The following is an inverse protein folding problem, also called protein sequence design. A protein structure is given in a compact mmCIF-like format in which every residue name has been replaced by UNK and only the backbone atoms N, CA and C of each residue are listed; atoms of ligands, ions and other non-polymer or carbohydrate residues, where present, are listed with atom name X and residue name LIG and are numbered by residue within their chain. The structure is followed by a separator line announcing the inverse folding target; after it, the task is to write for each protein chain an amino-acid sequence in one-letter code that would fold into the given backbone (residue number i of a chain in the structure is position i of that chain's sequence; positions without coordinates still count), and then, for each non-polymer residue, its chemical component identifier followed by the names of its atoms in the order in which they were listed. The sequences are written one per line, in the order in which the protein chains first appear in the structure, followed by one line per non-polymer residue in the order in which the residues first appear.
data_IF_897104829297
#
_entry.id   IF_897104829297
#
_cell.length_a   1.000
_cell.length_b   1.000
_cell.length_c   1.000
_cell.angle_alpha   90.00
_cell.angle_beta   90.00
_cell.angle_gamma   90.00
#
_symmetry.space_group_name_H-M   'P 1'
#
loop_
_entity.id
_entity.type
_entity.pdbx_description
1 polymer ?
#
# COMPACT_ATOMS: atom_id res chain seq x y z
N UNK A 1 32.12 49.54 59.00
CA UNK A 1 31.06 49.95 60.29
C UNK A 1 29.49 50.09 59.71
N UNK A 2 29.18 48.74 59.63
CA UNK A 2 29.26 48.04 60.83
C UNK A 2 28.30 48.07 62.44
N UNK A 3 27.35 47.13 62.42
CA UNK A 3 26.43 47.23 63.57
C UNK A 3 25.55 48.07 64.26
N UNK A 4 24.67 48.14 64.40
CA UNK A 4 23.23 48.28 65.03
C UNK A 4 21.95 47.38 64.64
N UNK A 5 21.19 47.04 65.79
CA UNK A 5 21.25 46.89 67.08
C UNK A 5 19.46 46.27 67.62
N UNK A 6 19.24 45.12 67.46
CA UNK A 6 18.47 44.81 68.31
C UNK A 6 16.86 44.85 68.22
N UNK A 7 15.86 43.77 68.67
CA UNK A 7 14.98 43.69 69.10
C UNK A 7 13.17 44.03 67.90
N UNK A 8 12.33 43.94 68.49
CA UNK A 8 11.71 42.95 68.85
C UNK A 8 10.24 43.04 68.70
N UNK A 9 9.38 41.85 68.85
CA UNK A 9 7.47 41.02 69.15
C UNK A 9 6.90 41.75 67.92
N UNK A 10 6.49 40.61 67.17
CA UNK A 10 4.90 40.24 66.85
C UNK A 10 3.83 41.33 66.82
N UNK A 11 3.55 40.70 65.39
CA UNK A 11 1.76 41.11 65.53
C UNK A 11 0.82 40.04 64.40
N UNK A 12 -0.08 39.51 65.31
CA UNK A 12 -0.70 38.36 64.48
C UNK A 12 -1.80 38.72 63.99
N UNK A 13 -2.22 38.51 62.86
CA UNK A 13 -3.34 38.49 61.99
C UNK A 13 -3.15 36.93 61.14
N UNK A 14 -4.08 35.93 61.35
CA UNK A 14 -5.06 35.00 61.28
C UNK A 14 -5.28 35.29 59.21
N UNK A 15 -6.30 33.94 58.69
CA UNK A 15 -6.87 32.55 59.18
C UNK A 15 -6.77 31.77 58.07
N UNK A 16 -7.25 30.91 58.04
CA UNK A 16 -7.49 29.57 59.17
C UNK A 16 -6.18 28.15 58.60
N UNK A 17 -5.96 27.18 59.25
CA UNK A 17 -6.65 25.53 59.57
C UNK A 17 -6.80 25.10 58.38
N UNK A 18 -6.11 23.29 58.85
CA UNK A 18 -6.82 22.50 58.23
C UNK A 18 -6.48 21.07 59.12
N UNK A 19 -6.32 21.70 60.52
CA UNK A 19 -6.03 20.25 61.45
C UNK A 19 -7.17 19.12 61.68
N UNK A 20 -6.94 18.14 60.97
CA UNK A 20 -7.95 16.59 61.02
C UNK A 20 -7.28 15.88 62.15
N UNK A 21 -8.00 16.26 63.21
CA UNK A 21 -8.09 15.00 64.47
C UNK A 21 -8.09 13.55 63.96
N UNK A 22 -7.20 12.50 64.43
CA UNK A 22 -7.02 11.41 63.96
C UNK A 22 -8.63 10.85 64.96
N UNK A 23 -9.02 9.79 63.66
CA UNK A 23 -10.40 8.60 64.08
C UNK A 23 -10.04 7.72 63.42
N UNK A 24 -10.22 7.02 64.41
CA UNK A 24 -9.82 5.20 63.74
C UNK A 24 -10.75 4.39 62.94
N UNK A 25 -10.15 3.67 62.66
CA UNK A 25 -10.39 2.01 61.87
C UNK A 25 -10.55 1.49 60.26
N UNK A 26 -9.23 2.46 59.69
CA UNK A 26 -9.15 1.70 58.53
C UNK A 26 -8.96 0.41 58.41
N UNK A 27 -9.29 -0.69 58.35
CA UNK A 27 -9.24 -1.72 57.81
C UNK A 27 -8.32 -2.07 56.27
N UNK A 28 -7.06 -2.18 56.87
CA UNK A 28 -6.32 -2.48 55.46
C UNK A 28 -7.19 -3.92 54.67
N UNK A 29 -8.22 -3.94 53.85
CA UNK A 29 -8.66 -4.94 53.29
C UNK A 29 -7.42 -5.06 52.20
N UNK A 30 -6.42 -6.30 52.69
CA UNK A 30 -5.67 -6.47 51.54
C UNK A 30 -6.37 -7.17 50.30
N UNK A 31 -6.41 -6.58 49.24
CA UNK A 31 -7.18 -6.54 48.12
C UNK A 31 -6.89 -7.92 47.66
N UNK A 32 -7.44 -9.07 47.42
CA UNK A 32 -7.04 -10.37 46.78
C UNK A 32 -6.97 -10.48 45.57
N UNK A 33 -6.62 -9.43 45.21
CA UNK A 33 -6.37 -9.45 43.24
C UNK A 33 -6.06 -10.97 42.94
N UNK A 34 -7.48 -11.53 42.81
CA UNK A 34 -7.61 -13.30 42.11
C UNK A 34 -7.26 -13.01 40.85
N UNK A 35 -6.33 -12.31 40.29
CA UNK A 35 -5.79 -12.86 38.82
C UNK A 35 -5.08 -13.97 39.26
N UNK A 36 -6.57 -14.79 37.96
CA UNK A 36 -5.21 -15.88 37.20
C UNK A 36 -4.05 -15.43 36.12
N UNK A 37 -2.41 -15.48 37.21
CA UNK A 37 -1.33 -14.99 36.37
C UNK A 37 -1.40 -16.31 35.38
N UNK A 38 -1.98 -16.68 33.99
CA UNK A 38 -1.57 -17.32 33.11
C UNK A 38 -0.47 -16.83 32.77
N UNK A 39 0.77 -18.20 32.86
CA UNK A 39 1.75 -17.95 32.58
C UNK A 39 1.98 -17.70 31.29
N UNK A 40 2.98 -16.84 30.81
CA UNK A 40 3.09 -16.11 29.56
C UNK A 40 3.25 -17.47 28.45
N UNK A 41 2.93 -17.42 27.82
CA UNK A 41 2.63 -18.99 26.99
C UNK A 41 4.14 -18.88 26.52
N UNK A 42 4.94 -20.32 26.88
CA UNK A 42 6.20 -20.68 26.57
C UNK A 42 6.46 -19.95 25.15
N UNK A 43 7.48 -19.42 24.86
CA UNK A 43 7.96 -18.44 23.71
C UNK A 43 7.95 -20.22 23.09
N UNK A 44 7.09 -19.52 21.43
CA UNK A 44 7.14 -20.63 20.39
C UNK A 44 8.53 -20.36 19.81
N UNK A 45 9.43 -21.80 19.75
CA UNK A 45 10.80 -22.21 19.18
C UNK A 45 10.89 -20.86 18.19
N UNK A 46 11.80 -20.20 17.78
CA UNK A 46 12.10 -19.09 16.76
C UNK A 46 12.10 -19.96 15.63
N UNK A 47 11.49 -19.90 14.57
CA UNK A 47 11.43 -20.51 13.20
C UNK A 47 12.56 -20.61 12.84
N UNK A 48 13.14 -22.12 12.36
CA UNK A 48 14.45 -22.25 11.42
C UNK A 48 13.93 -22.00 9.83
N UNK A 49 14.83 -22.13 9.03
CA UNK A 49 14.72 -22.64 7.63
C UNK A 49 14.73 -24.72 7.81
N UNK A 50 13.60 -24.61 6.73
CA UNK A 50 13.34 -26.24 7.01
C UNK A 50 13.96 -26.46 5.29
N UNK A 51 14.99 -27.09 5.28
CA UNK A 51 15.97 -27.52 3.91
C UNK A 51 15.63 -28.63 3.60
N UNK A 52 15.06 -29.03 2.54
CA UNK A 52 15.50 -30.80 1.68
C UNK A 52 16.21 -30.26 0.60
N UNK A 53 16.75 -31.51 0.51
CA UNK A 53 17.62 -31.43 -0.55
C UNK A 53 16.99 -33.03 -1.57
N UNK A 54 17.12 -33.05 -2.71
CA UNK A 54 16.86 -34.52 -3.90
C UNK A 54 17.75 -34.42 -4.81
N UNK A 55 18.63 -35.51 -5.35
CA UNK A 55 19.26 -35.47 -6.56
C UNK A 55 18.74 -36.71 -6.95
N UNK A 56 18.66 -36.21 -8.51
CA UNK A 56 18.68 -37.37 -9.53
C UNK A 56 19.27 -37.66 -10.96
N UNK A 57 19.63 -38.64 -11.53
CA UNK A 57 20.64 -38.95 -12.58
C UNK A 57 19.89 -39.18 -13.88
N UNK A 58 20.17 -38.76 -15.04
CA UNK A 58 19.78 -39.10 -16.16
C UNK A 58 20.80 -39.29 -17.20
N UNK A 59 20.45 -40.04 -18.11
CA UNK A 59 21.29 -40.40 -19.30
C UNK A 59 21.73 -39.30 -20.62
N UNK A 60 22.32 -38.47 -20.70
CA UNK A 60 22.12 -37.64 -21.90
C UNK A 60 22.96 -38.49 -22.99
N UNK A 61 22.13 -38.45 -24.54
CA UNK A 61 22.59 -38.98 -25.50
C UNK A 61 22.09 -40.74 -25.47
N UNK A 62 21.52 -41.28 -24.69
CA UNK A 62 21.54 -42.64 -24.26
C UNK A 62 20.71 -43.45 -25.65
N UNK A 63 21.34 -44.48 -26.33
CA UNK A 63 20.53 -45.52 -26.99
C UNK A 63 19.55 -46.41 -26.64
N UNK A 64 19.38 -46.05 -25.56
CA UNK A 64 17.97 -46.66 -24.85
C UNK A 64 18.54 -47.77 -24.55
N UNK A 65 19.67 -48.24 -24.11
CA UNK A 65 20.36 -49.44 -23.51
C UNK A 65 20.04 -49.60 -21.92
N UNK A 66 20.16 -48.03 -21.90
CA UNK A 66 20.36 -47.62 -20.30
C UNK A 66 22.03 -48.53 -19.98
N UNK A 67 23.11 -48.23 -20.30
CA UNK A 67 24.45 -47.96 -19.79
C UNK A 67 25.13 -47.05 -19.87
N UNK A 68 26.04 -46.46 -19.35
CA UNK A 68 26.49 -44.79 -19.64
C UNK A 68 27.99 -45.78 -20.91
N UNK A 69 28.52 -45.67 -22.00
CA UNK A 69 29.18 -45.75 -22.72
C UNK A 69 29.51 -44.48 -23.16
N UNK A 70 31.03 -44.34 -23.68
CA UNK A 70 31.95 -43.14 -24.09
C UNK A 70 31.93 -42.31 -25.64
N UNK A 71 30.95 -43.71 -26.16
CA UNK A 71 30.87 -43.66 -27.74
C UNK A 71 29.73 -43.90 -28.54
N UNK A 72 28.92 -45.06 -28.32
CA UNK A 72 27.66 -45.74 -28.52
C UNK A 72 28.55 -46.53 -29.89
N UNK A 73 29.40 -46.76 -30.06
CA UNK A 73 30.27 -47.79 -30.95
C UNK A 73 30.66 -47.00 -31.85
N UNK A 74 29.99 -45.03 -31.73
CA UNK A 74 30.63 -44.65 -33.07
C UNK A 74 31.20 -43.32 -32.27
N UNK A 75 32.61 -43.19 -32.24
CA UNK A 75 33.80 -42.18 -32.13
C UNK A 75 33.08 -40.67 -32.23
N UNK A 76 32.13 -40.27 -32.87
CA UNK A 76 31.49 -39.02 -33.06
C UNK A 76 30.76 -38.49 -31.99
N UNK A 77 30.04 -39.27 -31.22
CA UNK A 77 28.80 -39.09 -30.25
C UNK A 77 29.53 -39.09 -28.46
N UNK A 78 28.92 -39.22 -27.53
CA UNK A 78 29.36 -39.20 -26.31
C UNK A 78 28.25 -38.73 -25.61
N UNK A 79 27.97 -39.90 -24.17
CA UNK A 79 26.87 -40.21 -23.84
C UNK A 79 27.23 -39.41 -22.54
N UNK A 80 26.59 -38.84 -22.00
CA UNK A 80 26.99 -38.26 -20.41
C UNK A 80 26.20 -38.03 -19.19
N UNK A 81 26.15 -38.42 -17.77
CA UNK A 81 25.05 -38.28 -16.93
C UNK A 81 24.63 -36.87 -16.44
N UNK A 82 23.77 -36.72 -16.74
CA UNK A 82 23.57 -35.37 -15.92
C UNK A 82 22.97 -35.68 -14.34
N UNK A 83 23.49 -34.82 -13.41
CA UNK A 83 23.02 -34.63 -11.55
C UNK A 83 22.31 -33.50 -12.24
N UNK A 84 20.73 -33.49 -11.56
CA UNK A 84 19.83 -32.79 -11.18
C UNK A 84 20.21 -32.73 -9.62
N UNK A 85 20.24 -31.67 -9.13
CA UNK A 85 20.27 -31.39 -7.30
C UNK A 85 18.70 -30.37 -7.17
N UNK A 86 17.66 -30.56 -6.87
CA UNK A 86 16.69 -30.07 -6.02
C UNK A 86 16.91 -29.65 -4.67
N UNK A 87 17.34 -28.26 -4.60
CA UNK A 87 17.22 -27.92 -2.84
C UNK A 87 16.16 -27.01 -2.66
N UNK A 88 15.17 -27.16 -1.63
CA UNK A 88 13.85 -26.69 -1.09
C UNK A 88 14.20 -25.62 0.16
N UNK A 89 13.80 -24.88 0.47
CA UNK A 89 13.77 -24.26 1.49
C UNK A 89 11.93 -24.01 1.76
N UNK A 90 11.07 -24.79 2.85
CA UNK A 90 10.17 -25.36 3.10
C UNK A 90 9.22 -24.62 4.52
N UNK A 91 10.50 -24.12 4.71
CA UNK A 91 10.51 -23.24 5.78
C UNK A 91 9.88 -21.22 5.95
N UNK A 92 9.42 -20.71 6.88
CA UNK A 92 9.02 -19.40 6.41
C UNK A 92 10.15 -18.38 7.21
N UNK A 93 11.40 -18.74 6.94
CA UNK A 93 12.63 -18.12 7.45
C UNK A 93 13.61 -18.76 5.95
N UNK A 94 14.46 -17.08 6.07
CA UNK A 94 15.21 -17.82 5.08
C UNK A 94 17.00 -18.39 5.61
N UNK A 95 16.80 -19.46 4.75
CA UNK A 95 18.49 -20.33 4.71
C UNK A 95 19.53 -19.85 4.20
N UNK A 96 19.80 -18.68 5.05
CA UNK A 96 21.56 -18.15 4.95
C UNK A 96 22.54 -18.76 4.81
N UNK A 97 23.47 -18.65 4.23
CA UNK A 97 24.52 -19.31 4.63
C UNK A 97 24.65 -20.54 4.42
N UNK A 98 23.67 -21.27 3.57
CA UNK A 98 23.81 -22.84 2.61
C UNK A 98 24.97 -22.82 2.17
N UNK A 99 25.49 -24.14 2.52
CA UNK A 99 26.55 -24.86 1.84
C UNK A 99 26.61 -25.79 1.00
N UNK A 100 25.97 -26.07 -0.12
CA UNK A 100 26.12 -27.41 -1.22
C UNK A 100 27.31 -27.85 -1.06
N UNK A 101 27.47 -29.37 -1.04
CA UNK A 101 28.94 -30.16 -1.62
C UNK A 101 28.64 -31.30 -1.94
N UNK A 102 28.61 -31.38 -3.05
CA UNK A 102 28.95 -32.91 -3.67
C UNK A 102 30.33 -33.45 -3.39
N UNK A 103 30.42 -34.39 -4.44
CA UNK A 103 32.04 -35.29 -4.60
C UNK A 103 31.97 -36.23 -6.13
N UNK A 104 31.92 -35.54 -6.78
CA UNK A 104 31.64 -36.51 -8.08
C UNK A 104 32.27 -38.14 -7.73
N UNK A 105 32.01 -38.74 -8.27
CA UNK A 105 32.54 -40.33 -8.26
C UNK A 105 33.65 -40.62 -8.89
N UNK A 106 34.36 -41.63 -8.40
CA UNK A 106 35.94 -41.47 -8.73
C UNK A 106 35.77 -42.32 -9.97
N UNK A 107 34.38 -42.80 -10.37
CA UNK A 107 34.75 -43.28 -12.03
C UNK A 107 34.07 -42.43 -12.79
N UNK A 108 33.63 -41.13 -12.66
CA UNK A 108 33.33 -40.15 -13.49
C UNK A 108 34.04 -39.03 -13.83
N UNK A 109 34.15 -37.71 -14.38
CA UNK A 109 34.46 -36.65 -14.32
C UNK A 109 33.48 -35.59 -15.18
N UNK A 110 33.35 -34.67 -14.03
CA UNK A 110 32.56 -33.65 -14.96
C UNK A 110 33.59 -32.97 -15.94
N UNK A 111 32.47 -32.79 -17.30
CA UNK A 111 32.91 -32.38 -18.38
C UNK A 111 31.93 -30.95 -18.31
N UNK A 112 31.97 -30.17 -19.13
CA UNK A 112 31.52 -28.94 -19.55
C UNK A 112 31.19 -27.77 -17.93
N UNK A 113 30.01 -27.03 -18.23
CA UNK A 113 29.76 -26.44 -16.59
C UNK A 113 29.12 -26.85 -16.13
N UNK A 114 28.70 -26.51 -14.55
CA UNK A 114 27.43 -26.38 -13.88
C UNK A 114 26.72 -25.58 -13.90
N UNK A 115 25.47 -25.83 -14.24
CA UNK A 115 24.78 -24.49 -14.25
C UNK A 115 23.85 -24.80 -12.76
N UNK A 116 23.46 -23.29 -12.43
CA UNK A 116 22.35 -23.20 -11.10
C UNK A 116 21.24 -22.44 -11.59
N UNK A 117 20.39 -22.50 -10.73
CA UNK A 117 19.17 -21.75 -11.43
C UNK A 117 19.64 -20.35 -10.78
N UNK A 118 18.69 -19.12 -11.33
CA UNK A 118 18.61 -18.09 -10.14
C UNK A 118 17.35 -18.27 -8.79
N UNK A 119 18.04 -17.35 -7.89
CA UNK A 119 16.98 -17.57 -6.82
C UNK A 119 16.27 -15.86 -6.76
N UNK A 120 14.97 -16.39 -6.74
CA UNK A 120 13.94 -14.90 -6.84
C UNK A 120 13.42 -14.69 -5.57
N UNK A 121 13.74 -13.73 -5.16
CA UNK A 121 13.02 -13.29 -3.98
C UNK A 121 12.31 -12.53 -3.24
N UNK A 122 11.22 -12.85 -2.81
CA UNK A 122 10.29 -12.69 -2.34
C UNK A 122 10.01 -10.97 -1.99
N UNK A 123 8.78 -10.00 -1.96
CA UNK A 123 8.82 -8.95 -2.02
C UNK A 123 7.53 -8.38 -1.27
N UNK A 124 7.38 -7.46 -0.76
CA UNK A 124 6.29 -6.52 -0.18
C UNK A 124 6.60 -4.81 -0.09
N UNK A 125 5.44 -5.06 -0.73
CA UNK A 125 5.06 -3.25 -1.08
C UNK A 125 4.04 -2.95 -0.47
N UNK A 126 3.35 -1.16 0.22
CA UNK A 126 2.79 -1.19 0.79
C UNK A 126 1.92 0.08 -0.56
N UNK A 127 0.72 -0.02 -0.98
CA UNK A 127 -0.09 1.03 -1.33
C UNK A 127 -1.69 1.82 -0.54
N UNK A 128 -2.47 2.63 -1.33
CA UNK A 128 -3.22 2.92 -0.87
C UNK A 128 -4.62 2.52 -1.87
N UNK A 129 -5.21 2.73 -1.28
CA UNK A 129 -6.93 1.53 -2.14
C UNK A 129 -7.32 2.86 -2.98
N UNK A 130 -7.29 1.94 -3.98
CA UNK A 130 -7.89 2.78 -5.20
C UNK A 130 -6.72 3.11 -6.27
N UNK A 131 -5.37 3.88 -5.09
CA UNK A 131 -4.21 4.25 -5.77
C UNK A 131 -2.94 3.28 -6.40
N UNK A 132 -2.74 4.15 -7.44
CA UNK A 132 -1.60 3.38 -8.30
C UNK A 132 -0.26 3.67 -7.18
N UNK A 133 0.22 2.04 -7.41
CA UNK A 133 1.45 1.99 -7.02
C UNK A 133 2.76 2.17 -7.82
N UNK A 134 4.08 2.86 -8.43
CA UNK A 134 5.22 2.32 -9.09
C UNK A 134 6.24 2.28 -8.27
N UNK A 135 6.72 1.10 -8.54
CA UNK A 135 8.04 0.77 -8.25
C UNK A 135 9.54 1.02 -9.06
N UNK A 136 10.03 1.64 -8.96
CA UNK A 136 11.11 2.16 -10.31
C UNK A 136 10.57 2.94 -10.85
N UNK A 137 10.93 3.65 -11.85
CA UNK A 137 10.11 4.40 -13.36
C UNK A 137 10.04 2.96 -14.20
N UNK A 138 8.48 2.51 -14.31
CA UNK A 138 7.99 2.04 -15.58
C UNK A 138 7.99 2.89 -16.45
N UNK A 139 8.02 2.32 -17.92
CA UNK A 139 7.97 3.48 -19.29
C UNK A 139 7.04 4.17 -19.40
N UNK A 140 7.09 5.61 -19.45
CA UNK A 140 6.00 6.68 -19.32
C UNK A 140 5.86 6.71 -18.31
N UNK A 141 6.25 6.94 -17.45
CA UNK A 141 5.77 7.26 -15.55
C UNK A 141 4.20 8.44 -15.39
N UNK A 142 3.47 7.68 -15.22
CA UNK A 142 2.03 7.87 -14.97
C UNK A 142 2.63 9.66 -13.89
N UNK A 143 1.39 10.54 -15.02
CA UNK A 143 0.73 12.21 -13.76
C UNK A 143 -0.24 12.06 -12.94
N UNK A 144 -0.98 10.75 -13.13
CA UNK A 144 -2.13 10.41 -12.01
C UNK A 144 -1.14 10.48 -10.50
N UNK A 145 -2.41 10.50 -9.47
CA UNK A 145 -1.78 10.49 -8.19
C UNK A 145 -1.44 8.30 -7.94
N UNK A 146 -0.19 8.97 -7.29
CA UNK A 146 0.66 7.32 -7.05
C UNK A 146 1.34 7.45 -5.61
N UNK A 147 1.30 6.36 -5.26
CA UNK A 147 2.72 6.01 -4.54
C UNK A 147 3.41 5.75 -5.17
N UNK A 148 4.94 5.89 -4.50
CA UNK A 148 6.57 5.88 -5.43
C UNK A 148 6.91 5.15 -4.50
N UNK A 149 7.96 3.84 -5.04
CA UNK A 149 8.88 3.86 -4.01
C UNK A 149 10.35 3.57 -5.58
N UNK A 150 11.54 3.43 -4.73
CA UNK A 150 12.82 3.15 -5.89
C UNK A 150 13.10 1.81 -5.71
N UNK A 151 13.40 1.13 -6.88
CA UNK A 151 13.75 0.17 -6.62
C UNK A 151 13.76 -0.70 -8.10
N UNK A 152 13.52 -2.50 -8.04
CA UNK A 152 13.34 -3.39 -8.57
C UNK A 152 12.69 -4.67 -7.98
N UNK A 153 11.65 -5.53 -8.17
CA UNK A 153 11.63 -6.75 -8.02
C UNK A 153 12.66 -7.60 -7.72
N UNK A 154 13.68 -7.00 -8.90
CA UNK A 154 15.23 -7.62 -9.01
C UNK A 154 16.21 -7.48 -7.78
N UNK A 155 15.91 -6.20 -6.97
CA UNK A 155 16.87 -6.13 -6.39
C UNK A 155 17.70 -6.64 -4.79
N UNK A 156 16.81 -7.80 -4.47
CA UNK A 156 16.97 -8.49 -3.62
C UNK A 156 17.11 -10.24 -4.71
N UNK A 157 16.59 -10.28 -5.73
CA UNK A 157 17.44 -11.52 -6.63
C UNK A 157 18.95 -11.93 -6.40
N UNK A 158 18.83 -13.21 -6.56
CA UNK A 158 20.75 -13.22 -7.17
C UNK A 158 20.95 -14.35 -8.13
N UNK A 159 22.02 -14.43 -9.44
CA UNK A 159 22.20 -14.97 -9.74
C UNK A 159 24.13 -15.71 -9.24
N UNK A 160 23.91 -17.03 -10.29
CA UNK A 160 25.15 -17.59 -9.36
C UNK A 160 26.50 -17.65 -10.74
N UNK A 161 27.25 -17.97 -10.52
CA UNK A 161 28.93 -17.96 -11.68
C UNK A 161 29.06 -17.69 -12.55
N UNK A 162 28.46 -16.07 -12.69
CA UNK A 162 28.54 -14.93 -13.18
C UNK A 162 27.39 -14.77 -13.99
N UNK A 163 26.43 -15.40 -14.92
CA UNK A 163 25.59 -15.57 -15.97
C UNK A 163 24.38 -14.32 -15.03
N UNK A 164 23.41 -13.96 -15.92
CA UNK A 164 22.30 -12.84 -15.83
C UNK A 164 21.06 -13.74 -15.93
N UNK A 165 19.94 -13.75 -15.32
CA UNK A 165 18.80 -13.92 -15.59
C UNK A 165 17.80 -12.93 -16.11
N UNK A 166 16.51 -13.35 -16.72
CA UNK A 166 16.20 -12.34 -17.22
C UNK A 166 14.55 -12.86 -16.65
N UNK A 167 13.36 -11.64 -16.98
CA UNK A 167 11.98 -12.01 -16.87
C UNK A 167 11.92 -12.78 -17.75
N UNK A 168 11.12 -14.10 -17.35
CA UNK A 168 10.09 -14.86 -17.77
C UNK A 168 9.09 -14.51 -17.93
N UNK A 169 8.33 -14.52 -16.99
CA UNK A 169 6.64 -14.62 -17.14
C UNK A 169 6.77 -13.40 -15.13
N UNK A 170 5.44 -12.66 -15.60
CA UNK A 170 4.51 -12.31 -14.83
C UNK A 170 2.79 -13.13 -14.55
N UNK A 171 2.70 -13.46 -13.46
CA UNK A 171 2.27 -14.59 -13.29
C UNK A 171 1.78 -15.61 -14.24
N UNK A 172 0.55 -15.93 -14.84
CA UNK A 172 0.83 -17.09 -16.16
C UNK A 172 0.72 -16.35 -17.53
N UNK A 173 1.94 -15.11 -17.46
CA UNK A 173 1.95 -14.45 -18.50
C UNK A 173 3.33 -13.78 -18.99
N UNK A 174 4.06 -15.01 -20.01
CA UNK A 174 5.30 -15.24 -20.87
C UNK A 174 5.51 -13.55 -20.86
N UNK A 175 6.43 -13.24 -20.42
CA UNK A 175 7.47 -11.91 -21.31
C UNK A 175 8.33 -12.02 -22.13
N UNK A 176 8.15 -10.93 -23.38
CA UNK A 176 8.38 -10.66 -24.49
C UNK A 176 9.38 -10.13 -24.91
N UNK A 177 8.50 -8.46 -24.49
CA UNK A 177 9.70 -7.55 -24.45
C UNK A 177 8.99 -5.95 -23.69
N UNK A 178 9.35 -5.15 -23.86
CA UNK A 178 8.99 -3.51 -23.14
C UNK A 178 8.03 -4.09 -21.96
N UNK A 179 6.97 -4.45 -21.94
CA UNK A 179 6.39 -4.69 -20.60
C UNK A 179 4.96 -5.36 -20.71
N UNK A 180 5.39 -6.40 -19.92
CA UNK A 180 3.98 -7.49 -19.78
C UNK A 180 2.89 -7.05 -18.74
N UNK A 181 1.74 -7.57 -19.20
CA UNK A 181 0.73 -7.22 -18.02
C UNK A 181 -0.41 -8.29 -17.99
N UNK A 182 -0.95 -8.02 -16.01
CA UNK A 182 -1.10 -9.46 -15.80
C UNK A 182 -2.31 -8.97 -15.05
N UNK A 183 -3.19 -9.92 -14.38
CA UNK A 183 -3.99 -9.80 -12.85
C UNK A 183 -3.56 -10.94 -12.08
N UNK A 184 -3.47 -9.77 -10.56
CA UNK A 184 -3.27 -10.24 -9.34
C UNK A 184 -4.31 -10.66 -8.83
N UNK A 185 -3.85 -11.85 -7.69
CA UNK A 185 -4.80 -13.00 -7.18
C UNK A 185 -6.10 -12.22 -6.48
N UNK A 186 -5.95 -11.15 -6.47
CA UNK A 186 -7.70 -10.36 -6.09
C UNK A 186 -7.79 -9.57 -6.48
N UNK A 187 -7.63 -8.94 -7.95
CA UNK A 187 -7.81 -8.54 -9.30
C UNK A 187 -7.57 -7.63 -9.34
N UNK A 188 -6.89 -6.78 -8.81
CA UNK A 188 -5.77 -5.41 -9.19
C UNK A 188 -5.25 -5.86 -10.62
N UNK A 189 -4.36 -4.62 -11.44
CA UNK A 189 -3.84 -4.68 -12.46
C UNK A 189 -2.40 -4.58 -12.20
N UNK A 190 -1.34 -5.60 -12.77
CA UNK A 190 0.39 -5.43 -12.31
C UNK A 190 0.43 -5.16 -14.07
N UNK A 191 1.68 -4.21 -14.20
CA UNK A 191 2.10 -4.43 -15.45
C UNK A 191 3.78 -4.20 -15.13
N UNK A 192 4.47 -4.77 -15.27
CA UNK A 192 5.71 -5.04 -15.06
C UNK A 192 6.97 -4.84 -16.85
N UNK A 193 7.90 -4.21 -16.48
CA UNK A 193 9.11 -4.45 -17.27
C UNK A 193 10.08 -5.10 -17.42
N UNK A 194 10.94 -5.59 -18.42
CA UNK A 194 11.72 -6.77 -18.26
C UNK A 194 13.32 -6.29 -17.44
N UNK A 195 12.91 -5.26 -16.40
CA UNK A 195 14.09 -5.08 -15.41
C UNK A 195 13.78 -4.65 -14.34
N UNK A 196 12.67 -5.78 -13.61
CA UNK A 196 11.82 -5.57 -13.13
C UNK A 196 11.10 -4.62 -12.19
N UNK A 197 11.01 -3.47 -12.79
CA UNK A 197 9.76 -2.26 -12.13
C UNK A 197 8.67 -2.64 -12.89
N UNK A 198 7.38 -2.41 -12.19
CA UNK A 198 6.06 -2.62 -12.07
C UNK A 198 5.52 -1.41 -11.65
N UNK A 199 4.23 -1.20 -12.29
CA UNK A 199 3.58 -0.49 -11.60
C UNK A 199 1.99 -1.37 -11.29
N UNK A 200 1.14 -1.17 -10.05
CA UNK A 200 0.23 -1.79 -9.40
C UNK A 200 -1.09 -0.87 -9.26
N UNK A 201 -1.85 -1.06 -10.10
CA UNK A 201 -3.50 -0.63 -9.71
C UNK A 201 -4.40 -1.60 -8.80
N UNK A 202 -4.60 -1.07 -7.45
CA UNK A 202 -6.03 -1.72 -7.19
C UNK A 202 -7.11 -2.21 -7.35
N UNK A 203 -7.33 -2.97 -7.58
CA UNK A 203 -9.07 -3.75 -7.75
C UNK A 203 -9.54 -2.36 -6.99
N UNK A 204 -10.63 -2.54 -7.57
CA UNK A 204 -11.65 -0.93 -7.34
C UNK A 204 -12.41 -1.36 -6.08
N UNK A 205 -12.38 -0.35 -5.40
CA UNK A 205 -12.98 0.04 -4.33
C UNK A 205 -12.32 -1.05 -2.55
N UNK A 206 -11.28 -2.12 -3.02
CA UNK A 206 -10.61 -2.96 -2.22
C UNK A 206 -9.75 -2.28 -1.69
N UNK A 207 -9.89 -2.43 -0.07
CA UNK A 207 -9.05 -2.49 0.86
C UNK A 207 -7.98 -3.88 1.21
N UNK A 208 -8.35 -5.09 0.54
CA UNK A 208 -7.72 -6.15 1.17
C UNK A 208 -6.33 -5.79 0.30
N UNK A 209 -5.32 -6.67 1.19
CA UNK A 209 -4.13 -7.37 0.36
C UNK A 209 -3.98 -7.93 -1.01
N UNK A 210 -3.15 -7.64 -1.87
CA UNK A 210 -3.21 -8.88 -2.88
C UNK A 210 -1.96 -9.04 -3.37
N UNK A 211 -1.63 -9.86 -4.31
CA UNK A 211 -0.49 -10.63 -4.83
C UNK A 211 -0.13 -10.99 -6.13
N UNK A 212 0.84 -11.10 -6.82
CA UNK A 212 0.83 -11.83 -7.91
C UNK A 212 2.55 -12.51 -7.84
N UNK A 213 2.99 -13.00 -8.84
CA UNK A 213 4.08 -13.35 -9.07
C UNK A 213 4.90 -13.62 -10.16
N UNK A 214 6.38 -13.35 -10.19
CA UNK A 214 7.04 -12.88 -11.60
C UNK A 214 8.03 -13.89 -11.08
N UNK A 215 8.58 -14.65 -12.53
CA UNK A 215 9.30 -15.58 -13.00
C UNK A 215 10.63 -15.11 -13.32
N UNK A 216 11.21 -15.64 -13.02
CA UNK A 216 12.68 -15.28 -13.77
C UNK A 216 13.65 -16.34 -14.40
N UNK A 217 14.24 -16.67 -15.40
CA UNK A 217 15.12 -17.64 -16.24
C UNK A 217 16.71 -17.09 -16.55
N UNK A 218 18.03 -18.10 -16.09
CA UNK A 218 18.85 -17.83 -16.83
C UNK A 218 18.75 -17.75 -18.19
N UNK A 219 19.93 -18.60 -19.02
CA UNK A 219 20.00 -18.83 -20.07
C UNK A 219 20.73 -20.88 -20.26
N UNK A 220 21.03 -21.52 -19.52
CA UNK A 220 21.42 -22.04 -19.46
C UNK A 220 22.92 -22.56 -19.53
N UNK A 221 23.46 -23.51 -19.64
CA UNK A 221 25.04 -23.94 -19.42
C UNK A 221 25.41 -23.63 -20.54
N UNK A 222 25.00 -23.90 -21.86
CA UNK A 222 25.38 -23.11 -23.43
C UNK A 222 25.57 -21.62 -23.34
N UNK A 223 24.68 -21.03 -22.97
CA UNK A 223 24.43 -19.32 -22.93
C UNK A 223 23.13 -18.67 -23.81
N UNK A 224 22.70 -20.02 -24.30
CA UNK A 224 21.42 -20.09 -25.33
C UNK A 224 20.13 -19.87 -24.75
N UNK A 225 18.98 -19.25 -24.13
CA UNK A 225 17.82 -19.21 -24.13
C UNK A 225 16.31 -19.44 -24.50
N UNK A 226 15.70 -20.59 -23.86
CA UNK A 226 14.72 -20.89 -24.56
C UNK A 226 15.34 -22.41 -24.88
N UNK A 227 15.97 -22.78 -24.60
CA UNK A 227 16.44 -24.39 -24.58
C UNK A 227 15.88 -25.39 -23.79
N UNK A 228 16.48 -26.18 -22.92
CA UNK A 228 16.22 -27.58 -22.20
C UNK A 228 16.78 -27.01 -20.80
N UNK A 229 17.45 -26.28 -21.02
CA UNK A 229 19.09 -26.21 -19.40
C UNK A 229 18.97 -24.74 -18.97
N UNK A 230 17.93 -24.02 -19.19
CA UNK A 230 16.75 -23.23 -19.05
C UNK A 230 16.24 -22.82 -17.62
N UNK A 231 17.41 -22.66 -16.02
CA UNK A 231 16.55 -22.83 -15.14
C UNK A 231 15.83 -21.42 -14.78
N UNK A 232 14.44 -21.86 -13.81
CA UNK A 232 14.12 -21.06 -12.95
C UNK A 232 13.62 -21.03 -11.75
N UNK A 233 13.02 -19.81 -11.80
CA UNK A 233 12.70 -19.35 -10.06
C UNK A 233 11.67 -18.44 -9.89
N UNK A 234 10.57 -18.57 -9.07
CA UNK A 234 9.49 -18.16 -8.98
C UNK A 234 9.15 -17.18 -7.41
N UNK A 235 8.93 -15.60 -7.50
CA UNK A 235 8.74 -15.31 -5.94
C UNK A 235 7.09 -14.55 -6.15
N UNK A 236 6.97 -14.33 -5.00
CA UNK A 236 5.70 -13.81 -4.66
C UNK A 236 5.37 -12.19 -4.31
N UNK A 237 5.63 -11.13 -5.01
CA UNK A 237 5.22 -9.78 -4.77
C UNK A 237 3.94 -9.71 -3.94
N UNK A 238 4.03 -9.41 -2.21
CA UNK A 238 2.93 -8.97 -1.31
C UNK A 238 2.36 -7.36 -1.55
N UNK A 239 1.71 -7.06 -1.42
CA UNK A 239 1.06 -5.88 -1.57
C UNK A 239 -0.29 -5.70 -0.50
N UNK A 240 0.20 -4.51 0.54
CA UNK A 240 -0.59 -4.01 1.53
C UNK A 240 -1.39 -2.87 1.23
N UNK A 241 -3.06 -2.86 0.85
CA UNK A 241 -3.27 -1.92 0.91
C UNK A 241 -4.11 -1.20 2.06
N UNK A 242 -4.08 -0.13 2.52
CA UNK A 242 -3.76 0.54 3.23
C UNK A 242 -5.28 1.85 2.99
N UNK A 243 -5.38 1.59 4.45
CA UNK A 243 -7.00 3.19 4.36
C UNK A 243 -6.35 4.23 4.71
N UNK A 244 -6.68 5.36 4.19
CA UNK A 244 -8.26 6.11 3.68
C UNK A 244 -8.34 4.95 2.06
N UNK A 245 -9.37 4.94 2.01
CA UNK A 245 -9.40 4.73 0.17
C UNK A 245 -10.05 6.08 -0.42
N UNK A 246 -9.32 6.36 -1.59
CA UNK A 246 -9.18 7.25 -2.51
C UNK A 246 -10.39 7.06 -3.51
N UNK A 247 -11.22 7.90 -3.83
CA UNK A 247 -12.03 7.87 -5.27
C UNK A 247 -12.29 9.45 -5.57
N UNK A 248 -11.13 8.91 -7.50
CA UNK A 248 -10.71 9.61 -8.05
C UNK A 248 -12.19 10.39 -9.20
N UNK A 249 -11.76 11.59 -8.93
CA UNK A 249 -13.00 12.54 -10.37
C UNK A 249 -12.63 13.41 -10.94
N UNK A 250 -12.57 13.30 -12.45
CA UNK A 250 -11.77 13.90 -13.20
C UNK A 250 -13.04 14.47 -14.30
N UNK A 251 -13.04 15.32 -14.98
CA UNK A 251 -14.44 15.12 -15.60
C UNK A 251 -13.71 15.56 -17.60
N UNK A 252 -12.42 15.43 -17.33
CA UNK A 252 -12.01 15.31 -18.70
C UNK A 252 -11.89 13.78 -18.96
N UNK A 253 -12.20 12.73 -18.43
CA UNK A 253 -11.97 11.62 -18.33
C UNK A 253 -13.28 10.81 -19.09
N UNK A 254 -12.72 9.97 -19.57
CA UNK A 254 -13.85 8.95 -20.55
C UNK A 254 -14.44 8.65 -19.63
N UNK A 255 -16.24 8.22 -20.08
CA UNK A 255 -17.06 7.65 -19.23
C UNK A 255 -17.14 5.89 -19.15
N UNK A 256 -17.61 5.76 -17.96
CA UNK A 256 -16.92 4.27 -17.13
C UNK A 256 -15.53 4.26 -16.52
N UNK A 257 -15.30 4.98 -16.05
CA UNK A 257 -14.30 4.63 -15.72
C UNK A 257 -14.85 4.24 -13.73
N UNK A 258 -13.79 4.13 -12.93
CA UNK A 258 -13.74 3.15 -11.74
C UNK A 258 -13.35 4.06 -10.68
N UNK A 259 -13.44 5.13 -10.46
CA UNK A 259 -12.93 5.83 -9.72
C UNK A 259 -11.00 5.78 -9.16
N UNK A 260 -10.92 4.86 -9.63
CA UNK A 260 -9.05 4.54 -9.55
C UNK A 260 -8.39 5.98 -9.38
N UNK A 261 -7.43 5.94 -9.53
CA UNK A 261 -6.26 6.99 -9.75
C UNK A 261 -5.79 7.11 -11.02
N UNK A 262 -5.77 5.57 -11.91
CA UNK A 262 -5.84 5.46 -13.11
C UNK A 262 -7.00 5.52 -14.32
N UNK A 263 -8.12 5.18 -13.60
CA UNK A 263 -9.35 5.39 -14.21
C UNK A 263 -10.46 6.01 -13.46
N UNK A 264 -10.09 7.57 -13.20
CA UNK A 264 -11.18 8.38 -12.34
C UNK A 264 -12.57 8.32 -12.94
N UNK A 265 -13.71 8.61 -12.25
CA UNK A 265 -14.75 9.11 -12.84
C UNK A 265 -14.73 10.02 -13.18
N UNK A 266 -15.84 10.38 -14.33
CA UNK A 266 -15.95 11.55 -15.18
C UNK A 266 -17.04 12.04 -14.41
N UNK A 267 -17.83 11.56 -13.63
CA UNK A 267 -18.88 12.73 -12.72
C UNK A 267 -18.22 12.54 -10.97
N UNK A 268 -19.32 13.82 -10.47
CA UNK A 268 -19.25 13.42 -9.32
C UNK A 268 -20.33 12.61 -8.74
N UNK A 269 -21.03 12.36 -9.44
CA UNK A 269 -22.49 11.65 -8.72
C UNK A 269 -21.90 10.01 -9.28
N UNK A 270 -20.44 9.69 -9.77
CA UNK A 270 -20.41 8.36 -9.44
C UNK A 270 -19.40 8.10 -8.66
N UNK A 271 -18.93 9.14 -7.93
CA UNK A 271 -18.10 9.19 -6.73
C UNK A 271 -18.84 8.82 -5.85
N UNK A 272 -19.76 9.81 -5.44
CA UNK A 272 -20.84 9.62 -4.56
C UNK A 272 -21.48 8.44 -4.79
N UNK A 273 -21.67 7.96 -5.73
CA UNK A 273 -22.44 6.51 -5.65
C UNK A 273 -22.10 5.70 -4.63
N UNK A 274 -20.53 5.22 -4.62
CA UNK A 274 -19.72 4.51 -4.22
C UNK A 274 -18.95 4.90 -2.53
N UNK A 275 -18.71 6.16 -2.64
CA UNK A 275 -18.08 6.71 -1.77
C UNK A 275 -18.69 6.77 0.13
N UNK A 276 -19.59 5.68 0.30
CA UNK A 276 -20.18 4.74 1.49
C UNK A 276 -19.37 5.07 2.44
N UNK A 277 -18.28 4.24 2.72
CA UNK A 277 -17.86 4.05 3.80
C UNK A 277 -17.07 5.67 4.28
N UNK A 278 -17.14 5.63 6.05
CA UNK A 278 -16.15 6.33 6.76
C UNK A 278 -14.70 6.39 6.76
N UNK A 279 -14.36 7.75 6.42
CA UNK A 279 -13.34 7.79 6.23
C UNK A 279 -12.93 7.56 4.55
N UNK A 280 -13.71 7.20 3.33
CA UNK A 280 -13.36 7.99 2.32
C UNK A 280 -12.72 9.26 1.78
N UNK A 281 -12.27 9.37 0.71
CA UNK A 281 -11.57 10.52 0.77
C UNK A 281 -12.31 10.52 -1.09
N UNK A 282 -12.36 11.55 -1.16
CA UNK A 282 -13.00 12.08 -2.89
C UNK A 282 -12.15 13.29 -3.39
N UNK A 283 -11.61 13.22 -4.70
CA UNK A 283 -10.45 13.25 -4.45
C UNK A 283 -10.69 13.85 -6.50
N UNK A 284 -10.91 15.83 -6.04
CA UNK A 284 -11.68 15.77 -7.65
C UNK A 284 -10.25 16.87 -8.42
N UNK A 285 -10.13 16.58 -9.50
CA UNK A 285 -8.84 16.86 -10.44
C UNK A 285 -9.79 17.95 -10.98
N UNK A 286 -8.28 19.03 -11.13
CA UNK A 286 -8.77 20.58 -11.97
C UNK A 286 -10.03 20.63 -13.42
N UNK A 287 -9.63 19.68 -13.51
CA UNK A 287 -10.93 18.88 -15.00
C UNK A 287 -10.84 20.39 -16.02
N UNK A 288 -11.30 20.17 -16.70
CA UNK A 288 -11.71 21.14 -18.39
C UNK A 288 -11.62 22.37 -17.15
N UNK A 289 -11.98 22.84 -16.53
CA UNK A 289 -11.97 23.89 -15.61
C UNK A 289 -13.43 24.30 -15.50
N UNK A 290 -14.38 23.60 -16.29
CA UNK A 290 -16.21 23.62 -16.11
C UNK A 290 -16.94 22.91 -15.10
N UNK A 291 -18.02 23.28 -14.80
CA UNK A 291 -19.18 22.20 -14.32
C UNK A 291 -19.72 21.15 -14.73
N UNK A 292 -18.80 20.97 -15.86
CA UNK A 292 -19.56 19.53 -16.92
C UNK A 292 -19.19 18.22 -16.12
N UNK A 293 -20.90 17.43 -15.61
CA UNK A 293 -20.04 15.95 -15.01
C UNK A 293 -19.88 16.92 -13.44
N UNK A 294 -19.76 17.42 -13.17
CA UNK A 294 -19.74 18.21 -11.67
C UNK A 294 -20.82 19.29 -10.90
N UNK A 295 -21.40 19.13 -11.57
CA UNK A 295 -22.79 20.58 -12.00
C UNK A 295 -24.56 19.53 -11.38
N UNK A 296 -24.11 18.32 -10.51
CA UNK A 296 -25.25 18.22 -9.75
C UNK A 296 -24.67 17.79 -8.19
N UNK A 297 -24.13 18.92 -7.51
CA UNK A 297 -23.82 19.00 -6.64
C UNK A 297 -23.16 17.74 -6.26
N UNK A 298 -22.73 17.52 -4.42
CA UNK A 298 -22.22 16.22 -3.70
C UNK A 298 -22.86 16.32 -2.47
N UNK A 299 -23.32 14.86 -2.12
CA UNK A 299 -23.57 14.60 -0.48
C UNK A 299 -22.36 13.92 0.00
N UNK A 300 -21.84 14.17 1.30
CA UNK A 300 -21.63 13.45 2.02
C UNK A 300 -22.52 12.50 3.11
N UNK A 301 -21.51 10.88 3.20
CA UNK A 301 -22.60 10.01 3.30
C UNK A 301 -22.24 9.85 4.97
N UNK A 302 -20.56 9.78 4.82
CA UNK A 302 -20.26 8.96 6.18
C UNK A 302 -19.17 9.92 7.44
N UNK A 303 -18.81 9.52 8.08
CA UNK A 303 -18.08 10.25 9.52
C UNK A 303 -16.76 10.18 8.68
N UNK A 304 -16.07 11.32 9.09
CA UNK A 304 -14.62 11.53 8.56
C UNK A 304 -14.22 11.33 6.97
N UNK A 305 -15.64 11.37 6.19
CA UNK A 305 -14.67 11.92 5.21
C UNK A 305 -14.59 13.00 4.35
N UNK A 306 -13.63 12.82 3.36
CA UNK A 306 -13.69 14.26 3.05
C UNK A 306 -13.64 14.39 1.51
N UNK A 307 -13.40 15.54 0.88
CA UNK A 307 -13.61 16.27 -0.37
C UNK A 307 -12.56 17.70 -0.67
N UNK A 308 -12.05 16.86 -1.58
CA UNK A 308 -10.90 17.55 -1.83
C UNK A 308 -10.73 18.06 -3.32
N UNK A 309 -10.50 19.00 -3.59
CA UNK A 309 -10.39 19.69 -5.16
C UNK A 309 -8.72 19.51 -5.02
N UNK A 310 -7.87 19.43 -6.48
CA UNK A 310 -6.61 19.53 -6.57
C UNK A 310 -6.40 21.39 -6.15
N UNK A 311 -6.93 22.41 -5.80
CA UNK A 311 -6.90 23.34 -5.34
C UNK A 311 -5.60 23.12 -3.45
N UNK A 312 -5.93 22.39 -3.26
CA UNK A 312 -5.00 21.97 -2.40
C UNK A 312 -4.12 20.49 -2.69
N UNK A 313 -3.37 20.02 -1.88
CA UNK A 313 -2.53 18.95 -2.42
C UNK A 313 -3.16 17.61 -2.01
N UNK A 314 -3.07 16.43 -2.55
CA UNK A 314 -3.58 15.77 -1.97
C UNK A 314 -2.55 15.02 -0.95
N UNK A 315 -2.56 14.77 0.31
CA UNK A 315 -1.93 14.10 1.27
C UNK A 315 -2.72 13.69 2.18
N UNK A 316 -3.14 12.03 2.03
CA UNK A 316 -4.35 11.67 2.92
C UNK A 316 -3.06 11.16 4.55
N UNK A 317 -3.76 10.87 5.56
CA UNK A 317 -3.38 10.79 7.20
C UNK A 317 -3.15 9.11 6.71
N UNK A 318 -1.98 8.61 6.45
CA UNK A 318 -1.89 7.37 6.34
C UNK A 318 -0.21 7.07 6.47
N UNK A 319 0.75 5.77 6.55
CA UNK A 319 2.11 5.79 6.26
C UNK A 319 2.14 4.58 5.61
N UNK A 320 3.11 4.78 4.71
CA UNK A 320 3.10 3.49 3.38
C UNK A 320 4.52 3.71 2.99
N UNK A 321 5.03 2.52 2.95
CA UNK A 321 6.71 2.46 2.45
C UNK A 321 7.55 2.79 3.30
N UNK A 322 7.43 3.27 4.58
CA UNK A 322 8.15 4.37 5.37
C UNK A 322 7.30 5.98 5.42
N UNK A 323 7.08 6.42 4.24
CA UNK A 323 6.66 7.60 3.88
C UNK A 323 5.81 7.71 5.13
N UNK A 324 5.64 8.92 6.07
CA UNK A 324 4.41 9.27 6.43
C UNK A 324 3.55 10.12 5.96
N UNK A 325 2.47 10.32 5.78
CA UNK A 325 1.61 11.25 5.19
C UNK A 325 1.90 11.56 3.27
N UNK A 326 2.07 10.49 2.82
CA UNK A 326 2.76 11.22 1.35
C UNK A 326 1.85 11.56 0.50
N UNK A 327 2.66 12.85 0.02
CA UNK A 327 2.17 14.01 -1.21
C UNK A 327 1.72 13.11 -2.46
N UNK A 328 0.22 12.37 -2.81
CA UNK A 328 0.06 11.65 -4.19
C UNK A 328 -0.18 12.66 -4.88
N UNK A 329 -0.28 13.53 -4.76
CA UNK A 329 -0.43 15.04 -5.71
C UNK A 329 -0.30 16.18 -5.48
N UNK A 330 0.39 17.14 -6.21
CA UNK A 330 0.99 18.51 -5.36
C UNK A 330 -0.45 19.27 -6.02
N UNK A 331 -0.72 20.33 -4.76
CA UNK A 331 -1.65 21.46 -5.14
C UNK A 331 -1.28 22.17 -6.95
N UNK A 332 -2.57 22.74 -7.35
CA UNK A 332 -2.42 22.83 -8.60
C UNK A 332 -4.36 24.30 -8.39
N UNK A 333 -4.32 24.17 -9.60
CA UNK A 333 -5.56 24.94 -9.70
C UNK A 333 -6.93 24.00 -9.00
N UNK A 334 -7.94 25.15 -8.41
CA UNK A 334 -8.87 24.75 -8.04
C UNK A 334 -10.25 24.17 -8.98
N UNK A 335 -10.85 22.67 -9.06
CA UNK A 335 -11.86 22.20 -9.89
C UNK A 335 -13.10 23.56 -9.65
N UNK A 336 -14.09 23.47 -10.76
CA UNK A 336 -15.38 24.34 -10.81
C UNK A 336 -16.52 22.78 -10.22
N UNK A 337 -17.13 23.04 -8.96
CA UNK A 337 -18.50 22.21 -9.18
C UNK A 337 -19.77 22.83 -8.81
N UNK A 338 -20.35 22.60 -8.67
CA UNK A 338 -21.91 23.28 -8.66
C UNK A 338 -22.98 22.58 -8.75
N UNK A 339 -24.28 23.31 -8.90
CA UNK A 339 -25.55 22.52 -8.56
C UNK A 339 -26.80 23.31 -8.80
N UNK A 340 -27.13 23.77 -10.17
CA UNK A 340 -28.07 24.59 -10.26
C UNK A 340 -29.99 24.52 -9.92
N UNK A 341 -29.81 23.55 -9.47
CA UNK A 341 -31.12 22.63 -8.96
C UNK A 341 -31.28 22.63 -7.54
N UNK A 342 -29.89 22.85 -6.69
CA UNK A 342 -29.44 22.42 -5.51
C UNK A 342 -28.51 23.12 -4.53
N UNK A 343 -27.67 22.45 -3.47
CA UNK A 343 -26.57 22.71 -3.37
C UNK A 343 -25.01 22.11 -3.45
N UNK A 344 -24.15 22.75 -3.88
CA UNK A 344 -23.14 22.47 -4.34
C UNK A 344 -22.76 21.31 -3.55
N UNK A 345 -22.50 21.37 -2.35
CA UNK A 345 -21.80 20.43 -1.25
C UNK A 345 -23.17 20.50 0.25
N UNK A 346 -23.60 19.18 -0.01
CA UNK A 346 -24.79 19.01 1.07
C UNK A 346 -23.87 17.97 2.49
N UNK A 347 -24.18 18.47 3.84
CA UNK A 347 -23.51 17.67 4.58
C UNK A 347 -24.60 17.67 5.87
N UNK A 348 -24.90 16.65 6.08
CA UNK A 348 -26.30 16.26 7.57
C UNK A 348 -25.71 15.36 7.93
N UNK A 349 -26.03 15.88 9.70
CA UNK A 349 -25.65 14.88 10.55
C UNK A 349 -24.35 14.01 10.61
N UNK A 350 -23.51 14.89 9.99
CA UNK A 350 -22.23 14.16 10.07
C UNK A 350 -21.25 14.84 11.08
N UNK A 351 -19.88 13.89 11.29
CA UNK A 351 -19.02 14.66 12.30
C UNK A 351 -17.32 14.26 11.13
N UNK A 352 -16.45 14.86 11.50
CA UNK A 352 -15.25 14.68 11.43
C UNK A 352 -14.85 14.96 9.84
N UNK A 353 -16.25 16.08 8.90
CA UNK A 353 -16.11 16.23 7.67
C UNK A 353 -15.18 17.29 7.01
N UNK A 354 -14.58 17.08 6.34
CA UNK A 354 -13.63 18.07 5.53
C UNK A 354 -13.89 18.16 3.99
N UNK A 355 -13.85 19.86 3.94
CA UNK A 355 -14.13 20.09 2.23
C UNK A 355 -13.15 21.06 1.97
N UNK A 356 -12.22 20.93 1.23
CA UNK A 356 -10.90 22.04 0.97
C UNK A 356 -10.96 21.93 -0.65
N UNK A 357 -10.26 23.18 -0.85
CA UNK A 357 -9.90 22.83 -2.35
C UNK A 357 -10.89 23.65 -3.94
N UNK A 358 -11.40 23.44 -3.73
CA UNK A 358 -12.61 23.71 -4.31
C UNK A 358 -12.99 25.10 -4.84
N UNK A 359 -13.45 24.96 -6.41
CA UNK A 359 -14.27 25.97 -6.33
C UNK A 359 -15.85 25.64 -6.40
N UNK A 360 -16.70 26.75 -5.98
CA UNK A 360 -17.93 26.11 -5.78
C UNK A 360 -18.85 27.15 -5.95
N UNK A 361 -19.70 26.67 -7.43
CA UNK A 361 -20.02 27.72 -8.20
C UNK A 361 -21.74 27.50 -8.70
N UNK A 362 -22.79 28.61 -9.10
CA UNK A 362 -23.73 28.24 -9.48
C UNK A 362 -25.04 27.29 -8.87
N UNK A 363 -25.07 27.46 -7.87
CA UNK A 363 -25.63 26.40 -6.40
C UNK A 363 -26.79 27.47 -6.25
N UNK A 364 -27.73 26.79 -5.72
CA UNK A 364 -28.94 27.39 -4.46
C UNK A 364 -27.77 27.68 -2.92
N UNK A 365 -27.58 26.94 -2.28
CA UNK A 365 -26.58 27.11 -1.69
C UNK A 365 -24.96 26.47 -2.04
N UNK A 366 -23.64 27.41 -1.84
CA UNK A 366 -22.05 26.79 -1.89
C UNK A 366 -22.24 25.62 -1.39
N UNK A 367 -21.87 25.71 -0.23
CA UNK A 367 -22.06 24.46 1.10
C UNK A 367 -23.17 24.45 1.98
N UNK A 368 -24.18 23.68 2.41
CA UNK A 368 -25.29 23.71 3.19
C UNK A 368 -24.34 22.46 3.96
N UNK A 369 -24.84 22.66 5.21
CA UNK A 369 -24.74 21.76 6.12
C UNK A 369 -25.79 21.90 7.58
N UNK A 370 -25.92 20.66 8.01
CA UNK A 370 -26.96 20.67 8.79
C UNK A 370 -26.95 19.95 10.17
N UNK A 371 -27.24 20.78 11.13
CA UNK A 371 -26.72 19.64 12.67
C UNK A 371 -27.95 20.02 13.09
N UNK A 372 -29.19 18.24 12.92
CA UNK A 372 -30.10 17.97 13.75
C UNK A 372 -30.08 17.05 15.57
N UNK A 373 -28.52 17.04 15.55
CA UNK A 373 -27.86 15.76 16.73
C UNK A 373 -26.67 16.85 16.75
N UNK A 374 -25.81 16.47 18.58
CA UNK A 374 -24.66 17.11 19.17
C UNK A 374 -23.78 16.30 18.61
N UNK A 375 -22.60 16.96 18.35
CA UNK A 375 -21.21 15.97 18.37
C UNK A 375 -21.01 15.83 16.68
N UNK A 376 -21.91 16.86 16.33
CA UNK A 376 -21.58 17.02 14.62
C UNK A 376 -20.19 17.71 14.07
N UNK A 377 -19.32 17.87 13.61
CA UNK A 377 -18.57 18.57 13.02
C UNK A 377 -18.16 18.54 11.31
N UNK A 378 -17.84 19.73 10.65
CA UNK A 378 -17.17 20.22 9.47
C UNK A 378 -16.32 20.76 9.77
N UNK A 379 -15.10 20.93 8.99
CA UNK A 379 -13.69 21.87 8.60
C UNK A 379 -13.69 21.96 6.90
N UNK A 380 -14.55 23.60 7.03
CA UNK A 380 -14.12 24.06 5.30
C UNK A 380 -13.21 25.05 5.26
N UNK A 381 -12.09 24.77 4.39
CA UNK A 381 -11.13 25.51 4.15
C UNK A 381 -10.47 25.67 2.75
N UNK A 382 -9.59 26.97 2.22
CA UNK A 382 -9.38 26.78 0.98
C UNK A 382 -10.23 26.69 -0.29
N UNK A 383 -11.34 27.24 -0.16
CA UNK A 383 -12.69 26.93 -0.91
C UNK A 383 -13.12 28.09 -1.21
N UNK A 384 -13.52 28.53 -3.15
CA UNK A 384 -14.08 29.74 -3.73
C UNK A 384 -15.29 29.62 -3.64
N UNK A 385 -16.87 30.13 -2.97
CA UNK A 385 -17.96 30.15 -3.11
C UNK A 385 -18.53 30.69 -3.71
N UNK A 386 -19.16 30.96 -4.95
CA UNK A 386 -19.58 32.00 -5.73
C UNK A 386 -20.86 31.62 -6.87
N UNK A 387 -21.87 32.83 -7.17
CA UNK A 387 -22.70 33.29 -7.69
C UNK A 387 -23.71 31.82 -7.42
N UNK A 388 -24.16 32.12 -6.08
CA UNK A 388 -25.09 31.05 -4.93
C UNK A 388 -26.66 32.04 -5.42
N UNK A 389 -27.41 31.41 -5.72
CA UNK A 389 -28.71 32.00 -5.69
C UNK A 389 -29.52 32.19 -3.74
N UNK A 390 -29.00 31.46 -3.18
CA UNK A 390 -28.98 31.88 -1.63
C UNK A 390 -28.09 31.91 -0.61
N UNK A 391 -27.24 31.03 0.08
CA UNK A 391 -26.10 31.24 0.72
C UNK A 391 -25.05 31.27 0.58
N UNK A 392 -23.54 31.79 0.26
CA UNK A 392 -22.52 30.78 -0.19
C UNK A 392 -22.18 29.88 0.85
N UNK A 393 -22.31 29.69 2.06
CA UNK A 393 -22.88 28.78 3.09
C UNK A 393 -23.43 29.22 4.36
N UNK A 394 -24.15 28.01 3.88
CA UNK A 394 -25.45 27.61 4.87
C UNK A 394 -24.86 26.76 5.93
N UNK A 395 -24.96 26.91 7.60
CA UNK A 395 -24.89 26.04 8.42
C UNK A 395 -26.25 26.04 9.22
N UNK A 396 -27.03 25.30 9.32
CA UNK A 396 -28.17 25.27 9.88
C UNK A 396 -28.57 24.37 11.18
N UNK A 397 -29.01 24.91 12.29
CA UNK A 397 -28.76 24.16 13.51
C UNK A 397 -30.36 24.03 14.09
N UNK A 398 -31.10 22.64 14.19
CA UNK A 398 -32.45 22.08 14.85
C UNK A 398 -32.73 21.03 15.55
N UNK A 399 -31.57 21.58 16.68
CA UNK A 399 -31.59 20.48 18.49
C UNK A 399 -30.85 21.48 19.87
N UNK A 400 -31.08 20.54 20.43
CA UNK A 400 -30.34 21.28 21.47
C UNK A 400 -29.13 20.85 21.53
N UNK A 401 -28.68 19.95 20.97
CA UNK A 401 -27.10 19.68 20.78
C UNK A 401 -26.31 20.55 19.51
N UNK A 402 -25.07 21.02 20.05
CA UNK A 402 -24.19 21.80 19.15
C UNK A 402 -23.17 20.98 18.03
N UNK A 403 -23.04 21.17 16.88
CA UNK A 403 -22.22 21.40 15.69
C UNK A 403 -21.32 22.29 16.06
N UNK A 404 -19.98 21.94 15.15
CA UNK A 404 -19.00 22.69 14.90
C UNK A 404 -19.09 23.18 13.87
N UNK A 405 -18.59 23.84 12.82
CA UNK A 405 -18.30 24.44 11.84
C UNK A 405 -16.87 25.70 11.48
N UNK A 406 -16.24 24.79 11.21
CA UNK A 406 -14.77 25.32 11.52
C UNK A 406 -14.19 25.79 10.14
N UNK A 407 -14.19 27.13 9.77
CA UNK A 407 -14.01 27.79 8.56
C UNK A 407 -12.59 28.90 8.78
N UNK A 408 -11.86 28.64 7.66
CA UNK A 408 -10.35 28.78 7.77
C UNK A 408 -9.68 29.11 6.52
#
# INVERSE_FOLDING_TARGET
MTAMAARSQRSEVRDQRSDSKATAGSKLTKATANGSFVNPAPAMPAASPVITASMTDSLENDDADNKIDPTNGNPATTERIIYSTTITNSGTVDATGLKFTDTIDSHTTLDGTVNVSPLAGDDSYETIANTLLEVGPVGSPSARPKVTVTGSVFDNDTEFLADTFTLKSLQAVNFVSGTVTATSTNGGTVVMDGSGKFSFTPKEGSTSNDTFTYTITDKGADGIAGNADDLTSTATVTITVKSPRIWYVDNTAGAGGKGRSTDPFNTLAGAQAVATTAGDIIYVFTGDTTTTGQNSGITMQANNQQLLGNGVALQPTVTVNGVVNPTLRSAGAAPQIGNSGGNGVTVGNLSGIIIRGLNIAGSTNGIAVTYSTGGNSVTITTNTLSGTSANGLDVTTSGVGGGSATIA
#
